data_IF_837376871146
#
_entry.id   IF_837376871146
#
_cell.length_a   1.000
_cell.length_b   1.000
_cell.length_c   1.000
_cell.angle_alpha   90.00
_cell.angle_beta   90.00
_cell.angle_gamma   90.00
#
_symmetry.space_group_name_H-M   'P 1'
#
loop_
_entity.id
_entity.type
_entity.pdbx_description
1 polymer ?
#
# COMPACT_ATOMS: atom_id res chain seq x y z
N UNK A 1 -22.69 -38.55 18.62
CA UNK A 1 -22.45 -37.15 18.71
C UNK A 1 -21.50 -36.15 18.66
N UNK A 2 -21.59 -35.40 17.68
CA UNK A 2 -20.43 -34.33 17.05
C UNK A 2 -20.07 -33.70 18.01
N UNK A 3 -18.25 -33.67 17.45
CA UNK A 3 -17.40 -32.82 17.63
C UNK A 3 -17.15 -31.30 18.55
N UNK A 4 -16.31 -31.58 18.69
CA UNK A 4 -15.59 -30.20 19.49
C UNK A 4 -16.10 -28.50 18.71
N UNK A 5 -16.77 -27.83 19.34
CA UNK A 5 -16.67 -25.95 18.29
C UNK A 5 -15.48 -25.22 18.74
N UNK A 6 -14.91 -24.86 18.37
CA UNK A 6 -13.62 -24.33 18.27
C UNK A 6 -14.13 -22.85 19.28
N UNK A 7 -12.55 -21.98 20.27
CA UNK A 7 -12.20 -21.21 20.97
C UNK A 7 -13.49 -19.62 20.03
N UNK A 8 -13.93 -19.31 21.26
CA UNK A 8 -13.80 -17.97 20.78
C UNK A 8 -12.80 -16.97 21.22
N UNK A 9 -12.17 -16.35 20.92
CA UNK A 9 -11.45 -15.44 20.95
C UNK A 9 -11.32 -14.35 20.05
N UNK A 10 -12.03 -13.28 20.04
CA UNK A 10 -12.39 -11.53 19.51
C UNK A 10 -11.98 -10.53 20.26
N UNK A 11 -11.13 -10.36 19.94
CA UNK A 11 -9.97 -9.20 20.77
C UNK A 11 -11.04 -7.76 20.59
N UNK A 12 -10.90 -7.72 22.06
CA UNK A 12 -10.73 -6.09 22.20
C UNK A 12 -11.57 -5.00 21.18
N UNK A 13 -12.95 -4.45 21.76
CA UNK A 13 -12.98 -3.28 21.28
C UNK A 13 -12.30 -2.16 21.58
N UNK A 14 -12.12 -1.68 20.33
CA UNK A 14 -11.83 0.12 20.30
C UNK A 14 -12.75 1.56 20.79
N UNK A 15 -12.50 2.32 21.06
CA UNK A 15 -13.61 3.11 21.83
C UNK A 15 -13.97 4.55 20.42
N UNK A 16 -14.75 4.58 20.24
CA UNK A 16 -15.23 5.58 18.94
C UNK A 16 -15.36 6.94 20.00
N UNK A 17 -14.17 7.82 19.79
CA UNK A 17 -13.84 9.55 19.88
C UNK A 17 -12.25 9.46 19.58
N UNK A 18 -12.28 9.78 17.84
CA UNK A 18 -11.34 10.77 17.50
C UNK A 18 -11.54 11.29 16.35
N UNK A 19 -12.49 12.09 16.29
CA UNK A 19 -12.44 13.10 14.82
C UNK A 19 -11.22 13.10 13.87
N UNK A 20 -11.20 12.92 12.86
CA UNK A 20 -10.01 13.03 12.25
C UNK A 20 -9.75 11.60 11.61
N UNK A 21 -10.02 11.83 10.52
CA UNK A 21 -10.28 10.66 8.99
C UNK A 21 -9.03 9.18 10.09
N UNK A 22 -9.98 8.81 10.45
CA UNK A 22 -9.13 7.12 10.19
C UNK A 22 -9.28 6.49 9.06
N UNK A 23 -8.23 6.61 8.89
CA UNK A 23 -7.00 5.72 7.78
C UNK A 23 -7.13 4.56 7.72
N UNK A 24 -8.53 3.70 8.19
CA UNK A 24 -8.34 2.21 8.25
C UNK A 24 -8.12 1.91 6.95
N UNK A 25 -7.29 0.81 6.97
CA UNK A 25 -7.70 0.37 5.58
C UNK A 25 -8.97 0.02 5.25
N UNK A 26 -9.31 -0.15 4.12
CA UNK A 26 -11.11 -0.27 3.51
C UNK A 26 -11.32 -2.09 3.92
N UNK A 27 -12.52 -2.38 4.71
CA UNK A 27 -13.03 -2.83 5.63
C UNK A 27 -13.73 -4.07 3.94
N UNK A 28 -13.97 -3.90 2.79
CA UNK A 28 -14.90 -4.33 2.23
C UNK A 28 -14.74 -3.95 0.79
N UNK A 29 -15.07 -4.51 -0.15
CA UNK A 29 -14.75 -4.21 -1.73
C UNK A 29 -15.06 -3.13 -2.03
N UNK A 30 -16.11 -2.94 -1.39
CA UNK A 30 -17.02 -1.33 -2.44
C UNK A 30 -16.28 -0.56 -1.28
N UNK A 31 -16.08 -0.39 -0.40
CA UNK A 31 -15.19 0.71 0.12
C UNK A 31 -13.91 0.85 -0.84
N UNK A 32 -12.93 -0.19 -0.57
CA UNK A 32 -11.71 -0.59 -1.76
C UNK A 32 -12.19 0.12 -2.85
N UNK A 33 -13.48 -0.37 -3.95
CA UNK A 33 -13.48 0.10 -5.39
C UNK A 33 -13.41 1.75 -5.04
N UNK A 34 -14.47 2.20 -3.97
CA UNK A 34 -14.53 3.44 -4.35
C UNK A 34 -13.65 4.37 -4.13
N UNK A 35 -12.47 4.15 -3.31
CA UNK A 35 -11.45 4.61 -3.02
C UNK A 35 -10.47 4.79 -3.87
N UNK A 36 -10.57 4.01 -4.40
CA UNK A 36 -9.71 3.74 -6.10
C UNK A 36 -9.67 4.85 -7.15
N UNK A 37 -11.40 4.23 -7.23
CA UNK A 37 -12.50 5.45 -8.01
C UNK A 37 -11.95 6.96 -8.14
N UNK A 38 -12.10 7.29 -6.46
CA UNK A 38 -11.80 8.75 -6.11
C UNK A 38 -9.96 9.03 -6.28
N UNK A 39 -8.94 8.28 -6.28
CA UNK A 39 -8.24 8.03 -6.50
C UNK A 39 -7.50 8.31 -8.02
N UNK A 40 -8.23 7.65 -8.86
CA UNK A 40 -8.20 7.81 -10.32
C UNK A 40 -8.83 9.17 -11.16
N UNK A 41 -10.39 9.57 -10.14
CA UNK A 41 -10.27 10.58 -10.82
C UNK A 41 -10.09 12.25 -9.86
N UNK A 42 -9.22 12.18 -9.25
CA UNK A 42 -8.41 13.11 -8.84
C UNK A 42 -7.28 13.27 -9.57
N UNK A 43 -6.79 12.02 -9.71
CA UNK A 43 -5.28 12.15 -10.80
C UNK A 43 -5.17 12.76 -12.06
N UNK A 44 -6.56 12.28 -12.74
CA UNK A 44 -7.04 12.60 -13.73
C UNK A 44 -7.60 14.24 -14.29
N UNK A 45 -8.11 14.81 -13.32
CA UNK A 45 -8.56 15.70 -13.21
C UNK A 45 -7.31 16.81 -13.23
N UNK A 46 -6.15 16.39 -12.50
CA UNK A 46 -5.10 17.39 -12.14
C UNK A 46 -3.49 16.99 -12.93
N UNK A 47 -4.09 16.07 -13.68
CA UNK A 47 -2.80 15.51 -14.78
C UNK A 47 -1.90 16.23 -14.99
N UNK A 48 -2.00 17.17 -15.71
CA UNK A 48 -1.17 18.71 -16.00
C UNK A 48 -0.74 19.01 -15.19
N UNK A 49 -0.70 19.02 -13.51
CA UNK A 49 -0.08 19.75 -12.30
C UNK A 49 0.91 18.27 -11.86
N UNK A 50 0.50 17.24 -12.42
CA UNK A 50 1.21 16.17 -11.47
C UNK A 50 2.62 15.64 -12.53
N UNK A 51 2.28 16.32 -13.81
CA UNK A 51 3.80 16.37 -14.78
C UNK A 51 4.30 17.18 -14.83
N UNK A 52 4.67 18.59 -14.15
CA UNK A 52 5.13 19.62 -13.94
C UNK A 52 6.73 18.89 -13.73
N UNK A 53 7.32 19.86 -13.61
CA UNK A 53 8.68 19.37 -13.38
C UNK A 53 9.03 19.27 -11.57
N UNK A 54 8.28 19.98 -10.81
CA UNK A 54 8.53 20.50 -9.54
C UNK A 54 7.82 19.73 -8.50
N UNK A 55 6.55 18.42 -9.52
CA UNK A 55 5.81 17.36 -8.57
C UNK A 55 7.01 15.88 -8.85
N UNK A 56 7.42 16.00 -7.93
CA UNK A 56 8.15 15.02 -7.46
C UNK A 56 7.58 13.31 -7.08
N UNK A 57 8.61 12.56 -7.62
CA UNK A 57 8.51 11.19 -7.34
C UNK A 57 7.62 10.89 -5.81
N UNK A 58 8.65 11.11 -4.95
CA UNK A 58 8.16 11.27 -3.58
C UNK A 58 5.86 11.62 -3.01
N UNK A 59 5.99 12.64 -4.06
CA UNK A 59 4.83 13.15 -3.97
C UNK A 59 3.69 11.77 -4.68
N UNK A 60 4.20 11.56 -5.74
CA UNK A 60 3.17 10.66 -6.43
C UNK A 60 2.85 9.28 -5.44
N UNK A 61 4.13 9.10 -5.15
CA UNK A 61 4.04 8.30 -3.84
C UNK A 61 3.13 7.99 -2.48
N UNK A 62 3.30 9.25 -1.74
CA UNK A 62 2.54 9.46 -0.75
C UNK A 62 0.59 9.67 -0.71
N UNK A 63 1.13 10.96 -2.24
CA UNK A 63 -0.59 11.11 -2.31
C UNK A 63 -1.05 9.95 -3.68
N UNK A 64 -0.48 9.05 -3.71
CA UNK A 64 -1.16 8.10 -4.72
C UNK A 64 -1.22 6.93 -4.54
N UNK A 65 0.04 6.42 -5.07
CA UNK A 65 0.61 4.91 -4.97
C UNK A 65 0.56 4.06 -3.29
N UNK A 66 1.23 4.96 -2.28
CA UNK A 66 0.40 4.20 -1.09
C UNK A 66 -0.69 3.86 -0.78
N UNK A 67 -1.74 5.22 -0.92
CA UNK A 67 -2.93 4.96 -0.71
C UNK A 67 -3.76 4.42 -1.70
N UNK A 68 -3.16 4.54 -2.70
CA UNK A 68 -3.99 2.83 -3.75
C UNK A 68 -3.73 1.26 -3.55
N UNK A 69 -2.60 1.14 -3.01
CA UNK A 69 -2.05 -0.04 -2.23
C UNK A 69 -3.05 -0.31 -0.84
N UNK A 70 -3.35 0.49 0.24
CA UNK A 70 -3.98 0.67 1.37
C UNK A 70 -5.45 0.53 0.96
N UNK A 71 -6.10 0.70 -0.10
CA UNK A 71 -7.56 0.73 -0.73
C UNK A 71 -7.27 -0.64 -0.77
N UNK A 72 -6.58 -0.98 -1.25
CA UNK A 72 -6.74 -2.50 -1.93
C UNK A 72 -6.08 -3.65 -0.74
N UNK A 73 -6.18 -3.18 0.52
CA UNK A 73 -5.69 -3.79 1.87
C UNK A 73 -4.43 -4.03 2.46
N UNK A 74 -3.44 -3.24 1.56
CA UNK A 74 -1.98 -3.50 2.08
C UNK A 74 -1.65 -2.39 3.05
N UNK A 75 -0.86 -2.89 4.25
CA UNK A 75 -0.34 -2.17 5.39
C UNK A 75 0.74 -1.37 4.90
N UNK A 76 0.78 -0.62 4.32
CA UNK A 76 1.69 0.47 3.45
C UNK A 76 2.13 0.75 4.52
N UNK A 77 1.72 1.54 5.42
CA UNK A 77 2.55 2.43 6.51
C UNK A 77 2.25 1.60 7.88
N UNK A 78 2.56 0.51 7.94
CA UNK A 78 2.03 -0.62 8.87
C UNK A 78 1.21 0.18 10.44
N UNK A 79 -0.01 0.63 10.09
CA UNK A 79 -0.42 1.43 10.82
C UNK A 79 -0.72 -0.01 11.82
N UNK A 80 -0.91 -1.01 11.72
CA UNK A 80 -0.97 -2.52 12.52
C UNK A 80 -0.25 -2.58 13.62
N UNK A 81 1.11 -1.90 13.39
CA UNK A 81 2.14 -2.27 13.96
C UNK A 81 2.73 -3.36 14.08
N UNK A 82 3.51 -3.93 12.84
CA UNK A 82 3.49 -5.30 12.76
C UNK A 82 5.23 -5.22 12.87
N UNK A 83 6.24 -6.06 13.06
CA UNK A 83 7.25 -5.99 13.34
C UNK A 83 8.13 -5.54 11.71
N UNK A 84 9.23 -5.73 12.03
CA UNK A 84 10.23 -5.65 10.35
C UNK A 84 9.34 -6.80 9.44
N UNK A 85 10.03 -8.04 10.00
CA UNK A 85 9.95 -8.95 9.41
C UNK A 85 8.72 -9.41 9.10
N UNK A 86 7.32 -8.95 9.42
CA UNK A 86 5.56 -9.28 9.23
C UNK A 86 5.17 -8.13 8.84
N UNK A 87 6.29 -7.13 8.16
CA UNK A 87 5.44 -5.85 7.56
C UNK A 87 4.88 -6.15 6.37
N UNK A 88 3.62 -5.90 5.36
CA UNK A 88 2.99 -6.14 4.28
C UNK A 88 4.03 -5.95 3.25
N UNK A 89 4.69 -4.40 3.71
CA UNK A 89 5.28 -3.56 2.56
C UNK A 89 6.35 -3.15 3.20
N UNK A 90 7.48 -3.65 2.53
CA UNK A 90 9.07 -2.49 3.06
C UNK A 90 9.79 -1.94 1.83
N UNK A 91 9.57 -0.52 2.31
CA UNK A 91 10.70 0.25 1.60
C UNK A 91 11.70 0.29 1.30
N UNK A 92 12.72 0.63 0.10
CA UNK A 92 13.90 0.48 -0.02
C UNK A 92 15.24 -1.13 0.58
N UNK A 93 14.18 -1.98 0.30
CA UNK A 93 15.27 -3.13 1.21
C UNK A 93 15.94 -3.23 0.39
N UNK A 94 17.53 -3.05 -0.12
CA UNK A 94 18.45 -3.45 -0.61
C UNK A 94 18.52 -4.75 -1.15
N UNK A 95 17.42 -5.80 -1.76
CA UNK A 95 17.55 -7.00 -1.99
C UNK A 95 18.83 -7.79 -2.81
N UNK A 96 18.93 -8.47 -2.57
CA UNK A 96 20.25 -9.15 -3.01
C UNK A 96 19.39 -10.41 -3.79
N UNK A 97 19.44 -10.28 -5.30
CA UNK A 97 18.62 -11.03 -5.99
C UNK A 97 19.52 -11.47 -7.19
N UNK A 98 20.22 -12.95 -7.48
CA UNK A 98 20.69 -13.66 -8.32
C UNK A 98 22.17 -13.13 -7.98
N UNK A 99 23.35 -12.32 -7.17
CA UNK A 99 24.23 -11.75 -6.74
C UNK A 99 24.08 -10.52 -7.12
N UNK A 100 23.13 -9.91 -7.61
CA UNK A 100 23.05 -8.32 -7.90
C UNK A 100 22.59 -7.62 -6.74
N UNK A 101 22.57 -6.64 -6.01
CA UNK A 101 21.99 -5.72 -5.27
C UNK A 101 20.82 -4.84 -6.41
N UNK A 102 19.46 -5.34 -5.74
CA UNK A 102 18.11 -4.40 -6.84
C UNK A 102 17.61 -3.55 -5.27
N UNK A 103 17.15 -2.34 -5.16
CA UNK A 103 16.76 -1.17 -4.22
C UNK A 103 15.24 -0.99 -4.80
N UNK A 104 14.44 -2.10 -5.07
CA UNK A 104 12.99 -1.83 -5.43
C UNK A 104 12.73 -0.86 -4.26
N UNK A 105 11.91 0.38 -4.99
CA UNK A 105 11.00 1.53 -4.10
C UNK A 105 10.33 0.80 -2.92
N UNK A 106 9.35 -0.19 -3.45
CA UNK A 106 8.46 -1.48 -2.57
C UNK A 106 8.95 -2.22 -2.66
N UNK A 107 8.48 -3.35 -1.60
CA UNK A 107 8.44 -4.86 -1.90
C UNK A 107 7.01 -5.17 -0.74
N UNK A 108 6.38 -5.94 -1.31
CA UNK A 108 4.84 -6.45 -0.87
C UNK A 108 5.45 -7.80 -0.91
N UNK A 109 4.98 -8.02 0.84
CA UNK A 109 4.95 -9.52 1.15
C UNK A 109 4.36 -10.18 2.36
N UNK A 110 3.63 -11.19 1.98
CA UNK A 110 2.28 -11.97 2.71
C UNK A 110 3.03 -12.91 3.59
N UNK A 111 2.96 -12.66 4.59
CA UNK A 111 3.47 -13.93 5.60
C UNK A 111 4.87 -13.99 5.53
N UNK A 112 5.66 -12.79 5.44
CA UNK A 112 7.21 -12.55 5.19
C UNK A 112 7.39 -13.30 4.13
N UNK A 113 6.91 -13.72 3.26
CA UNK A 113 7.16 -14.03 1.83
C UNK A 113 6.90 -12.84 0.90
N UNK A 114 8.33 -12.71 -0.49
CA UNK A 114 8.33 -11.36 -0.99
C UNK A 114 7.12 -12.07 -1.93
N UNK A 115 6.32 -11.23 -2.56
CA UNK A 115 5.39 -11.51 -3.83
C UNK A 115 5.34 -10.78 -5.14
N UNK A 116 5.44 -9.50 -5.21
CA UNK A 116 6.10 -8.61 -6.09
C UNK A 116 6.98 -7.38 -5.72
N UNK A 117 7.48 -6.58 -6.46
CA UNK A 117 8.35 -5.58 -6.37
C UNK A 117 7.27 -4.00 -7.09
N UNK A 118 7.61 -2.92 -6.66
CA UNK A 118 7.10 -1.94 -7.33
C UNK A 118 8.02 -0.70 -7.33
N UNK A 119 8.56 -0.87 -8.89
CA UNK A 119 9.50 0.79 -8.50
C UNK A 119 8.15 2.31 -9.36
N UNK A 120 8.29 3.02 -8.79
CA UNK A 120 7.54 3.94 -8.55
C UNK A 120 8.67 5.36 -9.65
N UNK A 121 7.69 6.29 -10.40
CA UNK A 121 8.51 7.13 -11.04
C UNK A 121 7.52 8.37 -11.14
N UNK A 122 8.41 9.47 -11.43
CA UNK A 122 7.31 10.76 -11.24
C UNK A 122 6.61 10.50 -12.79
N UNK A 123 5.31 11.14 -12.57
CA UNK A 123 4.34 11.05 -13.42
C UNK A 123 4.57 11.68 -14.93
N UNK A 124 5.68 12.20 -15.43
CA UNK A 124 6.06 13.21 -16.49
C UNK A 124 6.75 12.17 -16.84
N UNK A 125 7.44 11.16 -16.01
CA UNK A 125 8.43 9.95 -17.00
C UNK A 125 7.67 8.75 -17.41
N UNK A 126 7.42 8.65 -18.75
CA UNK A 126 6.97 7.38 -19.53
C UNK A 126 7.65 6.21 -18.54
N UNK A 127 6.81 5.61 -18.32
CA UNK A 127 7.33 4.17 -17.91
C UNK A 127 7.50 2.98 -19.37
N UNK A 128 8.68 2.79 -19.59
CA UNK A 128 8.86 1.39 -20.85
C UNK A 128 8.94 -0.05 -19.90
N UNK A 129 8.54 -0.98 -20.53
CA UNK A 129 8.62 -1.98 -20.63
C UNK A 129 10.15 -2.14 -20.58
N UNK A 130 10.59 -2.84 -19.93
CA UNK A 130 12.21 -3.24 -20.29
C UNK A 130 12.31 -4.52 -20.86
N UNK A 131 12.84 -4.39 -22.17
CA UNK A 131 12.82 -5.07 -23.31
C UNK A 131 14.13 -6.22 -22.46
#
# INVERSE_FOLDING_TARGET
MTLARAAELSIIGGNPTAQGADMSIPATYAEARSEVERLMERFACNLDVYKRAEYKETQVRVEFIDLFFEALGWDVRNVRGYAEQYKDVVHEDAIKVGGATRAPDYCFRVGGGRKFFLEAKKPSVSVSWGG
#
